data_IF_033693868574
#
_entry.id   IF_033693868574
#
_cell.length_a   1.000
_cell.length_b   1.000
_cell.length_c   1.000
_cell.angle_alpha   90.00
_cell.angle_beta   90.00
_cell.angle_gamma   90.00
#
_symmetry.space_group_name_H-M   'P 1'
#
loop_
_entity.id
_entity.type
_entity.pdbx_description
1 polymer ?
#
# COMPACT_ATOMS: atom_id res chain seq x y z
N UNK A 1 3.93 -6.86 13.13
CA UNK A 1 5.27 -5.86 12.69
C UNK A 1 6.11 -7.39 12.35
N UNK A 2 6.45 -8.63 13.06
CA UNK A 2 7.33 -9.44 13.03
C UNK A 2 7.18 -10.40 11.65
N UNK A 3 6.18 -10.31 11.16
CA UNK A 3 5.93 -11.34 9.78
C UNK A 3 6.66 -10.42 8.81
N UNK A 4 6.37 -8.96 8.46
CA UNK A 4 6.82 -7.43 7.84
C UNK A 4 8.01 -7.39 7.56
N UNK A 5 8.59 -7.24 9.12
CA UNK A 5 9.97 -7.27 9.39
C UNK A 5 11.01 -8.62 8.55
N UNK A 6 10.26 -9.91 8.64
CA UNK A 6 10.96 -11.09 8.07
C UNK A 6 10.80 -11.16 6.60
N UNK A 7 9.63 -10.04 5.85
CA UNK A 7 9.49 -10.31 4.63
C UNK A 7 10.43 -9.09 3.80
N UNK A 8 11.60 -8.54 4.94
CA UNK A 8 12.46 -7.42 4.34
C UNK A 8 11.60 -5.95 4.43
N UNK A 9 10.08 -5.75 4.53
CA UNK A 9 9.91 -4.59 4.83
C UNK A 9 10.10 -3.74 5.73
N UNK A 10 10.63 -2.22 5.43
CA UNK A 10 10.96 -1.34 6.25
C UNK A 10 10.41 0.08 6.41
N UNK A 11 9.51 0.26 5.89
CA UNK A 11 8.09 1.26 6.07
C UNK A 11 6.85 0.33 5.79
N UNK A 12 5.56 0.33 6.71
CA UNK A 12 4.54 0.00 6.59
C UNK A 12 3.62 1.42 7.44
N UNK A 13 2.52 1.52 6.01
CA UNK A 13 1.58 2.39 6.41
C UNK A 13 0.31 1.47 6.29
N UNK A 14 -0.70 1.79 7.54
CA UNK A 14 -1.95 0.53 7.95
C UNK A 14 -3.17 1.83 7.80
N UNK A 15 -4.40 0.98 7.01
CA UNK A 15 -5.41 1.38 7.53
C UNK A 15 -6.39 1.26 8.24
N UNK A 16 -6.27 2.21 9.26
CA UNK A 16 -7.35 1.97 10.61
C UNK A 16 -8.33 2.85 11.08
N UNK A 17 -9.06 2.85 11.54
CA UNK A 17 -10.39 3.54 11.97
C UNK A 17 -10.14 3.32 13.86
N UNK A 18 -9.71 4.61 14.65
CA UNK A 18 -9.29 4.73 16.10
C UNK A 18 -11.05 4.61 16.69
N UNK A 19 -12.23 5.15 15.94
CA UNK A 19 -13.36 5.18 16.31
C UNK A 19 -14.29 3.78 16.42
N UNK A 20 -14.94 3.26 17.56
CA UNK A 20 -15.51 2.37 17.85
C UNK A 20 -14.46 1.14 18.13
N UNK A 21 -13.22 1.46 18.61
CA UNK A 21 -12.33 0.39 18.73
C UNK A 21 -12.81 0.00 20.47
N UNK A 22 -12.49 -1.16 20.45
CA UNK A 22 -12.72 -1.79 22.42
C UNK A 22 -11.50 -2.79 23.10
N UNK A 23 -11.24 -2.56 24.08
CA UNK A 23 -10.80 -3.23 24.60
C UNK A 23 -10.70 -4.63 24.39
N UNK A 24 -9.68 -5.59 25.66
CA UNK A 24 -10.12 -7.30 25.38
C UNK A 24 -11.19 -7.80 25.96
N UNK A 25 -11.97 -6.44 27.13
CA UNK A 25 -13.16 -6.49 28.16
C UNK A 25 -14.11 -6.38 27.09
N UNK A 26 -14.08 -5.62 25.80
CA UNK A 26 -15.05 -5.44 24.84
C UNK A 26 -15.36 -3.79 25.39
N UNK A 27 -14.92 -3.09 26.35
CA UNK A 27 -15.24 -1.71 26.71
C UNK A 27 -15.00 -0.85 25.44
N UNK A 28 -15.30 0.17 25.23
CA UNK A 28 -15.12 1.13 24.11
C UNK A 28 -13.69 1.95 24.80
N UNK A 29 -12.70 2.08 23.60
CA UNK A 29 -11.56 2.58 23.71
C UNK A 29 -11.52 4.28 22.70
N UNK A 30 -11.41 4.92 23.79
CA UNK A 30 -11.50 6.75 23.11
C UNK A 30 -10.33 6.61 22.07
N UNK A 31 -10.51 7.93 20.89
CA UNK A 31 -9.65 7.47 20.07
C UNK A 31 -8.28 8.13 20.17
N UNK A 32 -7.97 9.15 21.11
CA UNK A 32 -6.86 9.45 21.98
C UNK A 32 -5.94 7.79 22.37
N UNK A 33 -6.97 7.63 23.24
CA UNK A 33 -6.21 6.05 24.34
C UNK A 33 -5.91 5.06 23.25
N UNK A 34 -6.42 4.94 21.90
CA UNK A 34 -6.28 4.09 20.61
C UNK A 34 -4.91 4.52 20.20
N UNK A 35 -4.56 5.58 20.14
CA UNK A 35 -3.29 6.23 19.50
C UNK A 35 -2.09 6.01 20.53
N UNK A 36 -2.30 6.34 22.08
CA UNK A 36 -1.46 6.40 22.86
C UNK A 36 -0.81 4.71 23.22
N UNK A 37 -1.88 3.75 22.91
CA UNK A 37 -1.67 2.22 22.84
C UNK A 37 -0.54 1.95 21.57
N UNK A 38 -0.93 2.42 20.51
CA UNK A 38 -0.62 1.94 19.10
C UNK A 38 0.93 2.43 19.53
N UNK A 39 1.50 3.95 20.06
CA UNK A 39 2.59 4.54 19.92
C UNK A 39 3.30 3.46 21.23
N UNK A 40 2.78 3.23 22.32
CA UNK A 40 3.13 2.47 23.48
C UNK A 40 4.10 1.24 22.84
N UNK A 41 2.99 0.27 22.27
CA UNK A 41 3.28 -0.75 21.59
C UNK A 41 4.59 -0.62 20.65
N UNK A 42 4.58 0.55 19.55
CA UNK A 42 5.16 0.39 18.56
C UNK A 42 7.03 0.78 19.49
N UNK A 43 7.15 1.24 20.92
CA UNK A 43 7.87 1.76 21.17
C UNK A 43 8.74 0.10 22.33
N UNK A 44 8.16 -0.87 21.96
CA UNK A 44 8.38 -1.87 22.73
C UNK A 44 9.44 -2.59 22.05
N UNK A 45 10.71 -3.21 23.02
CA UNK A 45 11.91 -3.70 22.15
C UNK A 45 11.41 -4.65 20.99
N UNK A 46 10.45 -5.56 21.26
CA UNK A 46 10.45 -6.63 20.09
C UNK A 46 9.87 -6.19 18.57
N UNK A 47 9.27 -4.88 18.96
CA UNK A 47 8.97 -4.01 17.80
C UNK A 47 10.04 -3.28 17.17
N UNK A 48 11.07 -2.74 17.97
CA UNK A 48 11.90 -1.89 17.71
C UNK A 48 12.77 -2.87 16.49
N UNK A 49 13.16 -4.30 16.95
CA UNK A 49 13.85 -5.24 16.47
C UNK A 49 13.32 -5.62 15.11
N UNK A 50 12.09 -5.65 14.69
CA UNK A 50 11.63 -5.53 13.28
C UNK A 50 12.47 -4.60 12.31
N UNK A 51 12.72 -3.41 12.85
CA UNK A 51 13.53 -2.22 11.86
C UNK A 51 12.25 -2.06 11.00
N UNK A 52 10.80 -2.03 11.31
CA UNK A 52 9.81 -1.34 10.33
C UNK A 52 9.69 -0.39 11.16
N UNK A 53 9.67 0.64 10.48
CA UNK A 53 8.81 2.37 10.77
C UNK A 53 7.10 1.98 10.14
N UNK A 54 6.82 2.23 11.40
CA UNK A 54 5.00 2.23 10.83
C UNK A 54 4.18 3.09 11.13
N UNK A 55 3.26 4.07 9.99
CA UNK A 55 2.09 4.81 10.53
C UNK A 55 1.18 4.61 10.02
N UNK A 56 0.05 5.00 10.23
CA UNK A 56 -1.04 4.94 10.02
C UNK A 56 -2.20 5.68 9.09
N UNK A 57 -2.54 5.64 8.23
CA UNK A 57 -3.56 6.22 8.11
C UNK A 57 -5.53 5.85 8.76
N UNK A 58 -6.21 6.86 8.95
CA UNK A 58 -7.23 7.29 8.99
C UNK A 58 -8.26 6.09 7.46
N UNK A 59 -9.03 5.18 7.60
CA UNK A 59 -9.58 4.78 6.71
C UNK A 59 -11.20 5.63 7.02
N UNK A 60 -11.61 6.02 5.80
CA UNK A 60 -13.07 6.54 6.01
C UNK A 60 -13.93 5.69 5.05
N UNK A 61 -14.29 5.07 5.01
CA UNK A 61 -15.64 4.09 3.95
C UNK A 61 -16.99 4.98 3.81
N UNK A 62 -16.72 5.20 2.26
CA UNK A 62 -17.46 6.37 0.96
C UNK A 62 -18.16 6.49 1.11
N UNK A 63 -19.06 4.78 0.99
CA UNK A 63 -20.10 4.60 1.10
C UNK A 63 -21.46 4.45 2.24
N UNK A 64 -20.55 4.65 3.28
CA UNK A 64 -21.33 4.80 4.76
C UNK A 64 -22.00 6.36 4.79
N UNK A 65 -23.48 6.35 5.71
CA UNK A 65 -24.18 7.46 6.15
C UNK A 65 -22.49 8.12 7.10
N UNK A 66 -23.04 9.49 7.19
CA UNK A 66 -22.20 10.00 7.85
C UNK A 66 -20.41 10.01 7.49
N UNK A 67 -19.90 9.52 6.10
CA UNK A 67 -18.87 9.78 5.93
C UNK A 67 -18.37 11.15 5.95
N UNK A 68 -19.07 12.10 4.96
CA UNK A 68 -18.40 13.69 5.05
C UNK A 68 -17.93 14.23 6.72
N UNK A 69 -18.72 13.90 7.70
CA UNK A 69 -18.77 13.64 9.09
C UNK A 69 -17.31 13.33 9.41
N UNK A 70 -17.55 11.93 9.23
CA UNK A 70 -15.53 11.05 9.08
C UNK A 70 -14.48 11.62 8.73
N UNK A 71 -14.83 12.54 7.55
CA UNK A 71 -13.70 13.04 7.09
C UNK A 71 -13.37 14.11 7.95
N UNK A 72 -14.13 14.75 8.37
CA UNK A 72 -13.90 16.27 9.04
C UNK A 72 -13.40 15.77 10.78
N UNK A 73 -13.54 14.84 11.34
CA UNK A 73 -13.29 14.22 12.24
C UNK A 73 -12.07 13.62 12.23
N UNK A 74 -11.81 12.60 10.96
CA UNK A 74 -9.92 12.04 10.42
C UNK A 74 -9.08 13.54 10.28
N UNK A 75 -9.36 14.61 9.74
CA UNK A 75 -8.36 15.60 9.71
C UNK A 75 -8.51 16.32 11.22
N UNK A 76 -9.39 16.49 11.74
CA UNK A 76 -9.11 16.95 13.10
C UNK A 76 -7.94 16.22 14.13
N UNK A 77 -8.58 14.82 14.03
CA UNK A 77 -7.70 13.88 14.29
C UNK A 77 -6.00 13.74 14.41
N UNK A 78 -5.84 13.55 12.89
CA UNK A 78 -4.71 13.29 12.45
C UNK A 78 -4.24 14.80 12.48
N UNK A 79 -4.43 15.41 12.55
CA UNK A 79 -3.94 17.22 12.58
C UNK A 79 -3.15 17.00 14.30
N UNK A 80 -4.15 16.50 15.18
CA UNK A 80 -3.54 16.21 16.90
C UNK A 80 -2.22 15.43 16.92
N UNK A 81 -2.46 14.15 16.06
CA UNK A 81 -1.77 13.36 15.99
C UNK A 81 -0.57 12.57 14.87
N UNK A 82 -0.36 13.93 14.63
CA UNK A 82 1.08 13.69 13.10
C UNK A 82 1.97 12.88 12.90
N UNK A 83 2.38 12.55 14.34
CA UNK A 83 3.55 11.53 14.82
C UNK A 83 3.49 10.48 14.48
N UNK A 84 1.81 9.43 14.48
CA UNK A 84 1.59 8.54 13.87
C UNK A 84 0.39 8.21 12.92
N UNK A 85 -0.37 9.21 12.63
CA UNK A 85 -1.25 9.16 11.70
C UNK A 85 -1.04 10.70 10.69
N UNK A 86 -0.89 9.96 9.30
CA UNK A 86 0.23 10.17 8.09
C UNK A 86 -0.91 10.57 7.08
N UNK A 87 -2.39 10.20 7.13
CA UNK A 87 -2.94 10.55 5.53
C UNK A 87 -4.32 10.07 5.91
N UNK A 88 -5.25 10.41 4.99
CA UNK A 88 -6.63 10.13 5.18
C UNK A 88 -6.62 9.07 3.79
N UNK A 89 -7.49 7.67 3.93
CA UNK A 89 -7.96 6.91 3.10
C UNK A 89 -9.18 6.95 3.07
N UNK A 90 -9.81 7.07 1.19
CA UNK A 90 -11.22 7.05 1.33
C UNK A 90 -11.37 5.76 0.72
N UNK A 91 -11.87 4.80 1.35
CA UNK A 91 -11.97 3.59 0.59
C UNK A 91 -13.64 3.11 0.59
N UNK A 92 -13.26 1.56 0.18
CA UNK A 92 -14.89 1.31 -0.25
C UNK A 92 -15.89 1.46 -1.56
N UNK A 93 -16.83 0.71 -2.03
CA UNK A 93 -17.25 0.63 -2.90
C UNK A 93 -17.33 2.24 -3.24
N UNK A 94 -17.22 2.38 -4.94
CA UNK A 94 -17.17 3.90 -5.61
C UNK A 94 -18.07 3.75 -6.42
N UNK A 95 -18.92 2.43 -7.24
CA UNK A 95 -19.73 2.28 -8.29
C UNK A 95 -21.04 2.37 -8.10
N UNK A 96 -21.82 2.59 -6.37
CA UNK A 96 -22.94 2.29 -5.92
C UNK A 96 -23.60 4.05 -5.76
N UNK A 97 -23.59 4.66 -6.07
CA UNK A 97 -23.90 5.88 -6.74
C UNK A 97 -23.72 6.90 -5.27
N UNK A 98 -23.03 6.29 -3.94
CA UNK A 98 -22.58 7.03 -2.57
C UNK A 98 -21.80 7.01 -2.79
N UNK A 99 -20.71 6.47 -3.19
CA UNK A 99 -19.46 5.89 -3.44
C UNK A 99 -18.24 7.54 -4.14
N UNK A 100 -19.31 7.56 -5.07
CA UNK A 100 -18.17 8.90 -6.16
C UNK A 100 -17.81 9.90 -5.29
N UNK A 101 -16.38 10.19 -5.95
CA UNK A 101 -15.53 11.03 -5.20
C UNK A 101 -15.94 12.19 -4.88
N UNK A 102 -17.05 12.90 -6.50
CA UNK A 102 -17.49 14.26 -6.51
C UNK A 102 -18.13 14.34 -5.16
N UNK A 103 -18.93 13.67 -4.64
CA UNK A 103 -19.57 13.93 -3.22
C UNK A 103 -18.85 14.50 -2.04
N UNK A 104 -17.53 14.67 -2.43
CA UNK A 104 -16.66 14.36 -1.36
C UNK A 104 -15.89 16.00 -1.36
N UNK A 105 -16.14 16.68 -2.48
CA UNK A 105 -15.29 17.71 -2.89
C UNK A 105 -15.67 18.35 -1.93
N UNK A 106 -16.99 19.07 -1.53
CA UNK A 106 -16.61 20.01 -0.77
C UNK A 106 -15.97 20.14 0.68
N UNK A 107 -16.13 18.95 0.94
CA UNK A 107 -15.45 18.42 2.82
C UNK A 107 -13.95 18.48 2.54
N UNK A 108 -13.54 18.16 1.62
CA UNK A 108 -11.99 18.16 1.55
C UNK A 108 -11.80 19.41 0.70
N UNK A 109 -12.38 20.17 -0.04
CA UNK A 109 -12.15 21.45 0.20
C UNK A 109 -12.10 22.39 1.37
N UNK A 110 -12.97 22.49 2.25
CA UNK A 110 -13.29 22.45 3.26
C UNK A 110 -12.22 22.11 4.34
N UNK A 111 -11.93 20.88 4.44
CA UNK A 111 -11.03 20.81 5.24
C UNK A 111 -9.33 20.72 4.90
N UNK A 112 -9.08 20.93 3.86
CA UNK A 112 -7.57 21.54 3.14
C UNK A 112 -7.42 22.92 3.26
N UNK A 113 -8.23 23.85 3.72
CA UNK A 113 -8.29 24.98 3.85
C UNK A 113 -7.86 25.58 5.47
N UNK A 114 -8.14 24.11 6.27
CA UNK A 114 -8.07 24.17 7.36
C UNK A 114 -7.36 23.62 7.67
N UNK A 115 -6.91 22.57 7.64
CA UNK A 115 -5.89 21.61 7.59
C UNK A 115 -4.42 20.99 6.22
N UNK A 116 -3.62 22.45 6.60
CA UNK A 116 -2.82 22.16 5.06
C UNK A 116 -2.00 20.65 5.38
N UNK A 117 -1.61 20.30 4.03
CA UNK A 117 -0.10 19.59 4.17
C UNK A 117 -0.92 17.75 5.22
N UNK A 118 -2.26 17.56 5.06
CA UNK A 118 -2.31 16.30 5.29
C UNK A 118 -2.99 15.14 4.22
N UNK A 119 -1.99 14.58 3.35
CA UNK A 119 -1.78 13.65 2.56
C UNK A 119 -3.17 12.93 2.11
N UNK A 120 -3.33 12.35 1.03
CA UNK A 120 -4.67 11.61 0.85
C UNK A 120 -3.64 10.27 0.37
N UNK A 121 -4.57 9.09 0.24
CA UNK A 121 -4.73 8.06 -0.63
C UNK A 121 -6.10 7.83 -0.75
N UNK A 122 -6.63 7.91 -1.89
CA UNK A 122 -7.80 7.12 -2.23
C UNK A 122 -7.95 5.92 -3.49
N UNK A 123 -8.69 5.29 -2.51
CA UNK A 123 -9.58 3.98 -3.74
C UNK A 123 -10.31 5.14 -4.96
N UNK A 124 -9.60 4.09 -6.36
CA UNK A 124 -9.91 5.04 -7.61
C UNK A 124 -9.71 3.58 -8.57
N UNK A 125 -11.04 3.52 -9.24
CA UNK A 125 -11.03 2.78 -10.39
C UNK A 125 -11.05 0.90 -10.08
N UNK A 126 -11.22 0.73 -8.75
CA UNK A 126 -11.70 -0.50 -7.71
C UNK A 126 -13.09 -0.78 -8.63
N UNK A 127 -13.34 -0.55 -9.24
CA UNK A 127 -15.20 -1.39 -9.79
C UNK A 127 -14.89 -2.00 -11.33
N UNK A 128 -15.85 -2.61 -11.54
CA UNK A 128 -16.49 -3.43 -12.74
C UNK A 128 -16.28 -2.84 -13.92
N UNK A 129 -16.87 -1.33 -13.81
CA UNK A 129 -16.82 -0.69 -14.86
C UNK A 129 -16.31 0.44 -14.83
N UNK A 130 -15.33 0.72 -15.90
CA UNK A 130 -14.53 2.05 -15.69
C UNK A 130 -15.72 3.12 -15.89
N UNK A 131 -15.56 4.46 -14.79
CA UNK A 131 -15.87 5.57 -14.73
C UNK A 131 -14.69 6.52 -14.49
N UNK A 132 -15.20 8.22 -14.23
CA UNK A 132 -14.29 9.03 -14.21
C UNK A 132 -13.71 9.33 -12.72
N UNK A 133 -13.72 8.27 -11.44
CA UNK A 133 -13.47 8.32 -10.16
C UNK A 133 -12.32 8.34 -9.81
N UNK A 134 -11.32 8.20 -11.00
CA UNK A 134 -9.32 8.41 -11.35
C UNK A 134 -9.47 9.82 -10.86
N UNK A 135 -10.19 10.08 -12.35
CA UNK A 135 -9.74 11.84 -12.34
C UNK A 135 -10.85 12.48 -11.30
N UNK A 136 -12.03 12.28 -10.68
CA UNK A 136 -12.33 13.02 -10.17
C UNK A 136 -11.77 12.95 -8.32
N UNK A 137 -11.36 11.71 -8.81
CA UNK A 137 -9.53 11.89 -6.95
C UNK A 137 -9.25 12.54 -6.70
N UNK A 138 -8.54 12.98 -8.50
CA UNK A 138 -7.45 13.89 -8.28
C UNK A 138 -7.49 15.10 -8.74
N UNK A 139 -9.02 15.38 -8.32
CA UNK A 139 -9.51 16.95 -7.96
C UNK A 139 -10.10 16.87 -6.66
N UNK A 140 -10.03 16.35 -6.08
CA UNK A 140 -9.85 15.76 -4.54
C UNK A 140 -8.66 16.46 -3.45
N UNK A 141 -7.61 16.10 -4.30
CA UNK A 141 -6.30 16.51 -4.01
C UNK A 141 -5.64 14.95 -3.57
N UNK A 142 -5.64 13.92 -3.94
CA UNK A 142 -5.35 12.85 -3.85
C UNK A 142 -3.61 13.00 -4.14
N UNK A 143 -3.16 12.43 -3.31
CA UNK A 143 -1.21 12.00 -3.65
C UNK A 143 -1.34 10.76 -4.06
N UNK A 144 -2.07 9.91 -3.66
CA UNK A 144 -1.76 8.62 -4.14
C UNK A 144 -3.33 7.78 -4.47
N UNK A 145 -3.25 7.06 -5.61
CA UNK A 145 -4.36 6.65 -6.31
C UNK A 145 -4.52 5.03 -5.83
N UNK A 146 -5.15 4.60 -5.15
CA UNK A 146 -5.77 3.45 -4.78
C UNK A 146 -6.07 2.12 -5.82
N UNK A 147 -6.00 1.14 -6.39
CA UNK A 147 -6.38 0.00 -7.28
C UNK A 147 -5.35 0.99 -8.52
N UNK A 148 -6.26 1.72 -9.35
CA UNK A 148 -6.26 2.22 -10.36
C UNK A 148 -6.65 1.32 -11.52
N UNK A 149 -7.18 0.49 -11.58
CA UNK A 149 -7.76 -0.91 -12.25
C UNK A 149 -8.35 -0.54 -13.62
N UNK A 150 -9.03 0.83 -13.62
CA UNK A 150 -9.82 1.47 -14.74
C UNK A 150 -8.99 2.42 -15.50
N UNK A 151 -7.44 3.21 -15.27
CA UNK A 151 -6.73 4.06 -15.59
C UNK A 151 -6.58 4.22 -17.02
N UNK A 152 -6.53 3.12 -17.76
CA UNK A 152 -6.17 2.78 -19.10
C UNK A 152 -7.78 3.25 -20.13
N UNK A 153 -8.68 3.14 -19.53
CA UNK A 153 -9.79 3.61 -20.08
C UNK A 153 -10.39 5.28 -19.49
N UNK A 154 -9.60 5.82 -19.33
CA UNK A 154 -9.43 7.32 -18.87
C UNK A 154 -8.09 7.77 -19.47
N UNK A 155 -8.11 8.35 -20.90
CA UNK A 155 -6.23 8.30 -21.34
C UNK A 155 -6.17 9.79 -21.09
N UNK A 156 -7.05 10.93 -20.75
CA UNK A 156 -6.35 12.57 -20.31
C UNK A 156 -5.91 12.15 -19.04
N UNK A 157 -6.66 11.50 -17.74
CA UNK A 157 -6.24 10.84 -16.44
C UNK A 157 -5.01 10.43 -16.69
N UNK A 158 -4.67 9.01 -17.96
CA UNK A 158 -3.59 8.27 -17.78
C UNK A 158 -2.14 9.76 -18.28
N UNK A 159 -2.56 10.40 -19.08
CA UNK A 159 -1.47 11.30 -19.63
C UNK A 159 -1.44 11.87 -18.44
N UNK A 160 -1.97 12.54 -17.88
CA UNK A 160 -1.41 13.62 -16.49
C UNK A 160 -0.22 12.87 -15.66
N UNK A 161 -0.81 11.74 -15.16
CA UNK A 161 -0.05 10.80 -14.36
C UNK A 161 1.09 10.88 -15.33
N UNK A 162 1.22 9.95 -16.37
CA UNK A 162 2.78 10.35 -16.68
C UNK A 162 3.47 11.54 -16.91
N UNK A 163 2.92 12.64 -17.03
CA UNK A 163 3.94 13.76 -17.16
C UNK A 163 3.68 14.21 -15.65
N UNK A 164 3.33 13.70 -14.78
CA UNK A 164 3.38 14.33 -13.27
C UNK A 164 3.95 13.03 -12.58
N UNK A 165 4.65 12.93 -12.12
CA UNK A 165 5.50 12.28 -11.17
C UNK A 165 5.34 11.78 -9.49
N UNK A 166 4.06 13.15 -9.69
CA UNK A 166 3.66 13.53 -7.91
C UNK A 166 3.01 12.42 -7.52
N UNK A 167 2.32 11.63 -8.60
CA UNK A 167 1.40 10.68 -8.07
C UNK A 167 1.91 9.39 -7.99
N UNK A 168 1.29 8.52 -7.15
CA UNK A 168 1.67 7.12 -6.96
C UNK A 168 0.25 6.46 -7.48
N UNK A 169 0.48 5.03 -8.00
CA UNK A 169 -0.44 4.10 -8.47
C UNK A 169 -0.32 3.22 -7.29
N UNK A 170 -0.97 2.93 -6.15
CA UNK A 170 -1.23 1.64 -5.30
C UNK A 170 -1.61 0.16 -6.07
N UNK A 171 -0.93 -0.75 -6.48
CA UNK A 171 -1.13 -1.60 -6.96
C UNK A 171 -1.30 -2.92 -6.42
N UNK A 172 -2.60 -3.31 -6.00
CA UNK A 172 -2.86 -4.68 -5.12
C UNK A 172 -3.61 -5.62 -6.30
N UNK A 173 -2.04 -6.36 -6.55
CA UNK A 173 -2.38 -7.61 -7.36
C UNK A 173 -3.28 -8.70 -6.81
N UNK A 174 -3.09 -8.89 -5.63
CA UNK A 174 -3.88 -10.30 -5.46
C UNK A 174 -5.04 -10.21 -4.97
N UNK A 175 -5.42 -8.86 -4.32
CA UNK A 175 -6.58 -7.85 -4.03
C UNK A 175 -7.30 -8.14 -5.46
N UNK A 176 -7.25 -7.74 -6.42
CA UNK A 176 -7.69 -7.00 -7.23
C UNK A 176 -7.74 -8.64 -8.15
N UNK A 177 -7.11 -9.32 -8.05
CA UNK A 177 -7.00 -11.06 -8.56
C UNK A 177 -8.48 -11.92 -7.69
N UNK A 178 -8.48 -11.50 -6.46
CA UNK A 178 -9.71 -12.24 -5.51
C UNK A 178 -10.77 -11.84 -5.35
N UNK A 179 -10.80 -10.48 -5.95
CA UNK A 179 -11.88 -9.79 -6.08
C UNK A 179 -12.55 -9.85 -7.15
N UNK A 180 -12.36 -10.31 -8.48
CA UNK A 180 -12.75 -10.43 -9.76
C UNK A 180 -12.23 -9.05 -10.49
N UNK A 181 -11.97 -8.36 -10.15
CA UNK A 181 -11.49 -6.57 -10.84
C UNK A 181 -10.66 -7.10 -11.80
N UNK A 182 -10.00 -7.98 -11.71
CA UNK A 182 -8.81 -8.54 -12.53
C UNK A 182 -8.82 -10.01 -12.72
N UNK A 183 -9.45 -10.38 -13.84
CA UNK A 183 -9.40 -12.07 -14.17
C UNK A 183 -8.90 -12.32 -14.53
N UNK A 184 -8.24 -12.07 -15.49
CA UNK A 184 -6.84 -12.03 -16.49
C UNK A 184 -5.36 -11.07 -16.13
N UNK A 185 -4.38 -11.85 -15.78
CA UNK A 185 -3.52 -10.66 -15.65
C UNK A 185 -3.08 -9.90 -16.80
N UNK A 186 -3.43 -10.25 -17.67
CA UNK A 186 -3.44 -9.11 -18.68
C UNK A 186 -3.90 -7.70 -19.28
N UNK A 187 -5.11 -7.50 -18.37
CA UNK A 187 -6.09 -7.08 -18.15
C UNK A 187 -5.70 -6.03 -16.90
N UNK A 188 -4.43 -5.75 -16.30
CA UNK A 188 -3.82 -5.60 -15.55
C UNK A 188 -3.15 -4.28 -15.86
N UNK A 189 -3.58 -2.95 -15.63
CA UNK A 189 -2.70 -1.41 -16.21
C UNK A 189 -1.12 -1.15 -15.39
N UNK A 190 -0.97 -2.18 -14.62
CA UNK A 190 0.17 -2.49 -13.81
C UNK A 190 1.33 -2.33 -14.75
N UNK A 191 1.70 -3.38 -15.68
CA UNK A 191 2.70 -3.12 -16.61
C UNK A 191 2.97 -2.20 -17.37
N UNK A 192 1.97 -1.81 -17.86
CA UNK A 192 1.83 -0.40 -18.66
C UNK A 192 2.39 0.79 -18.32
N UNK A 193 1.59 1.06 -16.84
CA UNK A 193 2.03 2.14 -15.51
C UNK A 193 3.08 2.16 -15.61
N UNK A 194 4.08 1.09 -15.03
CA UNK A 194 5.16 0.88 -14.94
C UNK A 194 6.38 1.21 -15.81
N UNK A 195 6.08 0.56 -17.09
CA UNK A 195 7.07 0.63 -18.09
C UNK A 195 6.97 2.36 -18.93
N UNK A 196 5.86 2.52 -18.57
CA UNK A 196 6.02 4.22 -19.58
C UNK A 196 6.34 5.63 -18.44
N UNK A 197 6.52 4.67 -17.16
CA UNK A 197 7.04 5.69 -16.42
C UNK A 197 6.29 6.16 -15.39
N UNK A 198 4.91 6.08 -14.94
CA UNK A 198 4.17 6.41 -14.00
C UNK A 198 4.54 5.48 -12.72
N UNK A 199 4.59 6.38 -11.37
CA UNK A 199 5.37 6.06 -10.29
C UNK A 199 4.38 4.83 -9.62
N UNK A 200 4.78 3.65 -9.57
CA UNK A 200 3.51 2.54 -8.99
C UNK A 200 4.11 2.19 -8.12
N UNK A 201 3.85 1.44 -6.92
CA UNK A 201 4.05 0.77 -6.01
C UNK A 201 3.40 -0.41 -5.39
N UNK A 202 3.57 -1.80 -4.89
CA UNK A 202 3.03 -2.62 -4.89
C UNK A 202 2.69 -2.71 -3.10
N UNK A 203 1.11 -3.02 -3.18
CA UNK A 203 0.51 -3.19 -1.83
C UNK A 203 0.10 -4.38 -1.41
N UNK A 204 -0.11 -4.99 -0.02
CA UNK A 204 -1.00 -6.11 0.15
C UNK A 204 -2.33 -5.97 0.23
N UNK A 205 -2.77 -4.88 0.00
CA UNK A 205 -4.34 -4.34 0.78
C UNK A 205 -4.72 -5.84 2.00
N UNK A 206 -5.74 -6.14 1.78
CA UNK A 206 -6.13 -6.84 3.07
C UNK A 206 -5.67 -8.52 3.08
N UNK A 207 -4.22 -8.48 3.62
CA UNK A 207 -3.34 -9.32 3.19
C UNK A 207 -4.02 -10.71 4.18
N UNK A 208 -4.66 -10.04 5.79
CA UNK A 208 -4.76 -11.36 6.99
C UNK A 208 -6.40 -12.16 6.05
N UNK A 209 -7.06 -11.20 4.89
CA UNK A 209 -8.09 -12.18 4.27
C UNK A 209 -7.35 -13.10 3.63
N UNK A 210 -6.43 -12.62 2.90
CA UNK A 210 -5.76 -13.48 1.82
C UNK A 210 -4.98 -14.04 1.72
N UNK A 211 -4.88 -14.82 3.13
CA UNK A 211 -3.84 -15.35 3.34
C UNK A 211 -2.07 -15.45 2.93
N UNK A 212 -2.51 -14.11 1.95
CA UNK A 212 -1.00 -13.58 1.48
C UNK A 212 0.06 -12.86 2.20
N UNK A 213 1.28 -12.63 1.54
CA UNK A 213 2.63 -11.89 2.04
C UNK A 213 2.75 -10.76 1.06
N UNK A 214 3.57 -9.99 1.51
CA UNK A 214 4.06 -8.70 0.31
C UNK A 214 4.94 -9.61 -0.36
N UNK A 215 5.56 -10.92 -0.30
CA UNK A 215 6.48 -11.20 -0.86
C UNK A 215 5.51 -11.55 -2.14
N UNK A 216 4.37 -12.26 -1.94
CA UNK A 216 3.46 -12.76 -2.46
C UNK A 216 3.58 -11.85 -4.19
N UNK A 217 2.87 -10.75 -3.44
CA UNK A 217 2.45 -9.64 -4.47
C UNK A 217 4.11 -9.06 -5.18
N UNK A 218 5.04 -9.55 -5.05
CA UNK A 218 6.19 -8.83 -5.42
C UNK A 218 7.12 -10.62 -6.30
N UNK A 219 6.28 -11.41 -6.02
CA UNK A 219 6.14 -13.06 -6.57
C UNK A 219 4.89 -13.14 -8.04
N UNK A 220 3.77 -12.38 -7.41
CA UNK A 220 2.75 -12.55 -8.71
C UNK A 220 2.97 -11.78 -9.73
N UNK A 221 3.67 -10.59 -9.55
CA UNK A 221 4.76 -9.43 -9.88
C UNK A 221 5.38 -9.93 -11.38
N UNK A 222 6.57 -10.73 -10.59
CA UNK A 222 7.70 -11.00 -11.44
C UNK A 222 7.28 -11.83 -12.37
N UNK A 223 6.43 -12.91 -12.01
CA UNK A 223 5.70 -14.40 -12.40
C UNK A 223 4.99 -13.73 -13.83
N UNK A 224 3.85 -12.88 -13.51
CA UNK A 224 2.47 -12.75 -14.74
C UNK A 224 3.59 -11.65 -15.49
N UNK A 225 4.11 -10.89 -15.52
CA UNK A 225 4.96 -9.97 -16.17
C UNK A 225 6.08 -9.48 -16.56
N UNK A 226 6.74 -11.21 -16.09
CA UNK A 226 8.57 -10.79 -16.17
C UNK A 226 9.39 -9.40 -16.05
N UNK A 227 8.93 -9.40 -14.68
CA UNK A 227 9.91 -7.89 -14.33
C UNK A 227 11.36 -8.31 -13.97
N UNK A 228 11.94 -7.27 -15.21
CA UNK A 228 13.18 -7.10 -14.46
C UNK A 228 13.81 -6.90 -13.00
N UNK A 229 15.19 -7.21 -12.57
CA UNK A 229 15.71 -6.57 -11.45
C UNK A 229 15.18 -5.28 -11.13
N UNK A 230 15.95 -4.09 -12.68
CA UNK A 230 15.60 -2.70 -11.96
C UNK A 230 14.25 -2.48 -11.93
N UNK A 231 13.22 -3.08 -12.69
CA UNK A 231 11.50 -2.86 -12.27
C UNK A 231 11.29 -2.70 -11.16
N UNK A 232 11.55 -4.46 -10.58
CA UNK A 232 11.61 -4.49 -9.18
C UNK A 232 12.13 -3.84 -7.69
N UNK A 233 13.23 -3.28 -8.29
CA UNK A 233 13.81 -2.53 -7.38
C UNK A 233 12.91 -0.91 -7.76
N UNK A 234 12.42 -0.77 -8.79
CA UNK A 234 11.60 0.74 -9.05
C UNK A 234 10.38 0.62 -7.96
N UNK A 235 9.74 -0.23 -8.02
CA UNK A 235 8.85 -0.59 -6.96
C UNK A 235 8.75 -0.15 -5.97
N UNK A 236 9.47 -0.97 -4.96
CA UNK A 236 10.38 -0.74 -3.76
C UNK A 236 10.52 0.91 -3.50
N UNK A 237 11.48 1.43 -3.94
CA UNK A 237 11.66 2.81 -4.37
C UNK A 237 10.92 3.48 -4.58
N UNK A 238 9.69 3.29 -5.43
CA UNK A 238 8.74 4.40 -5.58
C UNK A 238 7.88 4.19 -4.29
N UNK A 239 7.57 3.33 -3.88
CA UNK A 239 6.90 3.28 -2.45
C UNK A 239 7.39 3.90 -1.51
N UNK A 240 8.73 3.89 -1.00
CA UNK A 240 9.26 4.86 -0.16
C UNK A 240 9.82 6.54 -0.69
N UNK A 241 9.60 6.67 -1.88
CA UNK A 241 9.56 8.02 -2.20
C UNK A 241 8.18 8.74 -2.05
N UNK A 242 7.44 7.90 -2.16
CA UNK A 242 5.89 8.04 -2.17
C UNK A 242 5.41 8.32 -0.65
N UNK A 243 5.76 7.48 -0.14
CA UNK A 243 5.61 7.22 1.55
C UNK A 243 5.07 8.76 1.95
N UNK A 244 3.89 8.66 3.22
CA UNK A 244 3.48 9.72 4.01
C UNK A 244 4.41 10.28 5.39
N UNK A 245 5.70 10.48 4.95
CA UNK A 245 6.63 10.44 5.88
C UNK A 245 7.21 11.96 5.99
N UNK A 246 7.92 12.32 6.77
CA UNK A 246 8.09 13.71 7.10
C UNK A 246 9.68 13.46 6.38
N UNK A 247 10.27 14.27 6.05
CA UNK A 247 11.55 14.29 4.98
C UNK A 247 12.74 13.77 5.57
N UNK A 248 13.09 13.82 6.97
CA UNK A 248 13.98 13.75 7.76
C UNK A 248 13.83 11.59 7.81
N UNK A 249 12.15 11.01 8.10
CA UNK A 249 12.42 9.68 8.50
C UNK A 249 12.72 8.76 6.67
N UNK A 250 11.78 9.42 5.70
CA UNK A 250 11.93 9.28 4.29
C UNK A 250 13.47 9.16 3.81
N UNK A 251 14.10 9.95 4.55
CA UNK A 251 15.61 10.15 4.02
C UNK A 251 16.15 9.28 4.42
N UNK A 252 15.80 8.58 5.63
CA UNK A 252 17.11 7.52 6.41
C UNK A 252 16.26 6.01 6.11
N UNK A 253 14.88 5.79 6.29
CA UNK A 253 14.21 5.00 5.35
C UNK A 253 14.79 4.23 4.17
N UNK A 254 14.84 5.28 3.00
CA UNK A 254 15.56 5.61 2.07
C UNK A 254 16.80 4.96 2.08
N UNK A 255 17.74 5.09 2.92
CA UNK A 255 19.42 5.18 3.37
C UNK A 255 19.32 3.69 3.57
N UNK A 256 18.50 3.31 4.51
CA UNK A 256 18.28 2.19 5.06
C UNK A 256 17.90 0.96 3.75
N UNK A 257 17.27 1.37 2.71
CA UNK A 257 16.77 0.05 2.17
C UNK A 257 18.02 0.14 1.03
N UNK A 258 18.69 1.37 0.54
CA UNK A 258 19.58 1.08 -0.21
C UNK A 258 21.12 0.47 -0.22
N UNK A 259 21.00 0.78 1.30
CA UNK A 259 22.16 0.04 2.38
C UNK A 259 21.96 -1.90 1.92
N UNK A 260 20.41 -1.84 2.45
CA UNK A 260 19.99 -3.06 2.31
C UNK A 260 20.35 -3.90 1.36
N UNK A 261 19.71 -3.33 -0.34
CA UNK A 261 19.52 -3.21 -1.72
C UNK A 261 21.27 -3.53 -2.18
N UNK A 262 22.48 -2.84 -1.84
CA UNK A 262 23.47 -2.89 -1.93
C UNK A 262 24.23 -4.38 -1.68
N UNK A 263 23.85 -4.31 -0.51
CA UNK A 263 24.31 -5.76 0.24
C UNK A 263 23.75 -6.71 -0.70
N UNK A 264 22.52 -7.34 -0.79
CA UNK A 264 21.32 -8.23 -1.72
C UNK A 264 22.15 -8.36 -2.57
N UNK A 265 22.16 -7.09 -3.43
CA UNK A 265 22.84 -6.84 -5.07
C UNK A 265 24.61 -7.96 -4.94
N UNK A 266 25.64 -7.12 -4.03
CA UNK A 266 26.84 -7.76 -4.24
C UNK A 266 26.86 -9.20 -4.05
N UNK A 267 26.03 -9.94 -2.97
CA UNK A 267 25.87 -11.17 -2.81
C UNK A 267 25.01 -11.94 -4.10
N UNK A 268 23.72 -11.64 -5.04
CA UNK A 268 23.00 -12.51 -5.82
C UNK A 268 23.11 -12.07 -7.00
N UNK A 269 23.89 -11.01 -7.22
CA UNK A 269 24.07 -10.52 -8.58
C UNK A 269 25.51 -10.89 -9.11
N UNK A 270 26.47 -11.41 -7.86
CA UNK A 270 27.80 -11.54 -8.62
C UNK A 270 28.31 -13.14 -8.66
N UNK A 271 26.91 -13.74 -7.95
CA UNK A 271 27.11 -15.08 -7.77
C UNK A 271 26.05 -16.14 -8.59
N UNK A 272 26.50 -17.00 -8.40
CA UNK A 272 25.42 -18.39 -8.78
C UNK A 272 24.48 -18.14 -8.02
N UNK A 273 22.72 -17.48 -8.16
CA UNK A 273 21.53 -17.81 -7.65
C UNK A 273 21.76 -18.87 -6.22
N UNK A 274 22.14 -19.88 -6.97
CA UNK A 274 22.23 -21.09 -6.26
C UNK A 274 23.20 -21.49 -5.24
N UNK A 275 23.96 -20.45 -5.22
CA UNK A 275 24.97 -21.01 -4.16
C UNK A 275 24.68 -19.17 -3.27
N UNK A 276 24.24 -18.57 -3.74
CA UNK A 276 23.73 -17.68 -2.77
C UNK A 276 22.68 -17.63 -2.45
N UNK A 277 22.19 -18.71 -2.45
CA UNK A 277 20.76 -19.49 -1.71
C UNK A 277 20.75 -20.45 -0.92
N UNK A 278 21.92 -21.13 -0.86
CA UNK A 278 22.83 -22.06 -0.01
C UNK A 278 22.40 -21.99 1.60
N UNK A 279 21.57 -22.62 2.33
CA UNK A 279 21.37 -22.51 3.42
C UNK A 279 19.65 -21.94 3.71
N UNK A 280 19.22 -21.48 2.81
CA UNK A 280 17.79 -20.76 3.16
C UNK A 280 16.93 -21.26 2.88
N UNK A 281 16.10 -21.50 3.81
CA UNK A 281 14.95 -22.11 3.41
C UNK A 281 13.70 -21.46 3.08
N UNK A 282 13.22 -21.80 2.13
CA UNK A 282 11.99 -20.87 1.81
C UNK A 282 10.75 -20.97 2.43
N UNK A 283 9.91 -19.99 2.89
CA UNK A 283 8.47 -19.58 3.35
C UNK A 283 7.70 -19.60 2.29
N UNK A 284 7.07 -20.84 1.61
CA UNK A 284 5.56 -20.71 1.00
C UNK A 284 4.50 -20.33 1.68
N UNK A 285 3.72 -19.06 1.43
CA UNK A 285 2.58 -18.72 1.78
C UNK A 285 1.61 -19.65 1.38
N UNK A 286 0.13 -19.83 2.18
CA UNK A 286 -0.83 -20.13 2.03
C UNK A 286 -1.77 -19.68 0.80
N UNK A 287 -1.53 -18.79 0.17
CA UNK A 287 -1.63 -17.95 -1.08
C UNK A 287 -0.95 -18.79 -2.03
N UNK A 288 0.06 -18.68 -2.35
CA UNK A 288 1.26 -19.11 -3.23
C UNK A 288 1.17 -20.96 -3.24
N UNK A 289 0.70 -21.50 -2.11
CA UNK A 289 0.62 -22.67 -2.17
C UNK A 289 -1.02 -22.99 -3.13
N UNK A 290 -2.26 -22.78 -2.80
CA UNK A 290 -3.21 -21.96 -3.64
C UNK A 290 -3.00 -21.65 -4.96
N UNK A 291 -2.56 -20.90 -5.26
CA UNK A 291 -2.59 -19.83 -6.11
C UNK A 291 -1.78 -20.33 -7.54
N UNK A 292 -0.42 -20.95 -7.12
CA UNK A 292 0.52 -21.09 -7.50
C UNK A 292 0.53 -22.69 -8.13
N UNK A 293 0.31 -23.64 -6.56
CA UNK A 293 0.54 -24.74 -6.50
C UNK A 293 1.83 -24.73 -6.00
N UNK A 294 1.96 -24.25 -4.94
CA UNK A 294 4.05 -24.01 -4.83
C UNK A 294 3.98 -25.25 -3.17
N UNK A 295 4.98 -25.71 -3.74
CA UNK A 295 5.60 -26.68 -2.54
C UNK A 295 6.81 -25.91 -2.46
N UNK A 296 7.55 -25.50 -1.20
CA UNK A 296 9.07 -25.58 -0.86
C UNK A 296 9.36 -26.72 -0.84
N UNK A 297 10.77 -26.05 -1.66
CA UNK A 297 11.74 -27.23 -1.57
C UNK A 297 12.14 -27.86 -0.28
N UNK A 298 12.55 -29.06 -0.10
CA UNK A 298 13.11 -29.63 1.34
C UNK A 298 14.63 -28.52 1.49
N UNK A 299 15.27 -28.25 0.00
CA UNK A 299 16.67 -27.78 0.22
C UNK A 299 16.77 -27.27 -1.19
N UNK A 300 17.19 -25.81 -0.78
CA UNK A 300 17.25 -24.71 -2.43
C UNK A 300 18.63 -25.55 -3.06
N UNK A 301 19.50 -25.60 -2.12
CA UNK A 301 20.58 -26.15 -3.32
C UNK A 301 20.12 -27.58 -3.94
N UNK A 302 19.00 -28.63 -4.13
CA UNK A 302 18.40 -29.55 -4.53
C UNK A 302 18.03 -29.00 -6.01
N UNK A 303 17.74 -27.94 -6.64
CA UNK A 303 16.53 -27.56 -7.43
C UNK A 303 18.06 -27.95 -8.91
N UNK A 304 17.37 -28.75 -9.50
CA UNK A 304 18.28 -29.02 -10.64
C UNK A 304 17.61 -28.52 -11.74
#
# INVERSE_FOLDING_TARGET
>A
MKPFGREGVRYLEMQVSPWGATDAEGRPVFADDYSLAYQARLAQPDALATGVTVRLQIVVIRFLPGAEDKIRDAYAFIDAHRDLFVGINLAGREDNGKGQATRFTNVFRAMQRKYPRIPLAIHAGESDEANANIRDTLLLGADRIGHGVNILSEPATYLLLLRNNRYLVEINLVSNRLLDYVTDPMQQPFPVLLRTGVPVGLNTDDRGMWDSTFTDEYFTAVKNYNLSWAETVSLARNSLVHAFLDEPTKARVLADYEKGLAVYEARSLTADWRAASTGLTPIVSKYSKKAFRLTAPANLGELR
#
